data_IF_290290937421
#
_entry.id   IF_290290937421
#
_cell.length_a   1.000
_cell.length_b   1.000
_cell.length_c   1.000
_cell.angle_alpha   90.00
_cell.angle_beta   90.00
_cell.angle_gamma   90.00
#
_symmetry.space_group_name_H-M   'P 1'
#
loop_
_entity.id
_entity.type
_entity.pdbx_description
1 polymer ?
#
# COMPACT_ATOMS: atom_id res chain seq x y z
N UNK A 1 59.84 22.74 8.70
CA UNK A 1 60.35 22.95 10.00
C UNK A 1 59.12 23.15 10.31
N UNK A 2 58.51 22.58 11.92
CA UNK A 2 57.58 22.73 12.71
C UNK A 2 56.74 21.50 13.17
N UNK A 3 56.83 20.59 13.74
CA UNK A 3 56.48 18.83 13.78
C UNK A 3 55.63 19.54 15.06
N UNK A 4 54.32 19.37 15.38
CA UNK A 4 53.47 19.31 16.81
C UNK A 4 53.33 17.83 16.93
N UNK A 5 53.40 17.71 17.89
CA UNK A 5 53.02 16.04 18.86
C UNK A 5 51.54 15.78 19.21
N UNK A 6 51.38 14.47 19.28
CA UNK A 6 49.76 14.19 19.50
C UNK A 6 49.83 13.75 21.06
N UNK A 7 48.61 14.94 21.66
CA UNK A 7 48.41 14.69 23.04
C UNK A 7 47.69 13.54 23.23
N UNK A 8 48.06 12.74 24.46
CA UNK A 8 48.29 11.84 25.22
C UNK A 8 46.66 12.12 26.26
N UNK A 9 45.86 11.35 26.37
CA UNK A 9 44.32 11.11 26.84
C UNK A 9 45.38 10.15 28.18
N UNK A 10 45.50 10.23 29.36
CA UNK A 10 45.34 9.62 30.43
C UNK A 10 43.94 9.39 30.69
N UNK A 11 43.84 7.52 30.78
CA UNK A 11 43.09 6.67 31.64
C UNK A 11 43.33 6.58 33.11
N UNK A 12 42.46 7.32 33.80
CA UNK A 12 42.62 6.80 35.35
C UNK A 12 41.47 6.05 35.67
N UNK A 13 42.18 4.45 35.60
CA UNK A 13 41.34 3.77 36.30
C UNK A 13 41.25 4.02 38.37
N UNK A 14 39.94 4.04 38.48
CA UNK A 14 39.70 3.88 39.72
C UNK A 14 39.28 2.29 40.37
N UNK A 15 40.09 2.10 41.31
CA UNK A 15 40.20 0.95 42.24
C UNK A 15 39.56 0.98 43.05
N UNK A 16 38.44 0.63 43.90
CA UNK A 16 37.85 0.26 44.70
C UNK A 16 37.68 -1.34 45.68
N UNK A 17 37.90 -1.17 46.65
CA UNK A 17 38.44 -2.68 47.56
C UNK A 17 37.50 -3.40 48.01
N UNK A 18 37.12 -4.43 47.88
CA UNK A 18 36.94 -5.50 48.01
C UNK A 18 37.05 -5.69 49.84
N UNK A 19 36.08 -5.58 49.97
CA UNK A 19 35.36 -6.42 51.89
C UNK A 19 34.80 -7.76 51.60
N UNK A 20 35.21 -8.67 52.18
CA UNK A 20 34.56 -9.72 52.66
C UNK A 20 33.98 -9.63 53.55
N UNK A 21 32.32 -10.18 54.13
CA UNK A 21 32.26 -10.63 55.20
C UNK A 21 31.79 -12.13 55.20
N UNK A 22 32.64 -12.77 56.01
CA UNK A 22 32.22 -14.32 56.28
C UNK A 22 31.63 -14.19 57.29
N UNK A 23 30.20 -14.68 57.42
CA UNK A 23 29.34 -15.02 58.34
C UNK A 23 28.49 -16.85 58.71
N UNK A 24 29.05 -17.37 59.82
CA UNK A 24 29.07 -18.35 60.29
C UNK A 24 27.65 -19.48 60.22
N UNK A 25 27.83 -20.81 59.99
CA UNK A 25 27.13 -21.51 60.25
C UNK A 25 26.61 -21.79 61.48
N UNK A 26 25.31 -21.74 61.90
CA UNK A 26 24.81 -22.71 62.66
C UNK A 26 23.77 -23.72 62.06
N UNK A 27 24.08 -24.88 62.53
CA UNK A 27 22.65 -25.81 62.50
C UNK A 27 22.07 -25.68 63.72
N UNK A 28 20.76 -25.79 62.99
CA UNK A 28 19.66 -26.39 64.03
C UNK A 28 18.89 -27.38 63.30
N UNK A 29 18.87 -28.88 63.89
CA UNK A 29 17.75 -29.57 63.44
C UNK A 29 16.92 -29.50 64.10
N UNK A 30 15.40 -29.29 63.77
CA UNK A 30 14.22 -30.08 63.84
C UNK A 30 13.45 -30.71 63.01
N UNK A 31 13.03 -32.25 63.39
CA UNK A 31 11.71 -32.88 62.38
C UNK A 31 10.26 -32.19 62.08
N UNK A 32 10.20 -32.72 61.19
CA UNK A 32 8.25 -33.32 61.08
C UNK A 32 7.70 -32.14 60.32
N UNK A 33 7.19 -33.15 59.38
CA UNK A 33 5.73 -33.12 58.45
C UNK A 33 5.99 -32.72 57.16
N UNK A 34 5.32 -33.65 56.62
CA UNK A 34 4.50 -33.39 55.38
C UNK A 34 4.00 -32.23 55.04
N UNK A 35 4.36 -32.32 54.03
CA UNK A 35 3.65 -30.59 52.98
C UNK A 35 3.93 -31.42 51.34
N UNK A 36 2.47 -31.19 50.83
CA UNK A 36 2.14 -31.32 49.51
C UNK A 36 2.99 -30.59 48.39
N UNK A 37 3.42 -30.81 47.90
CA UNK A 37 4.08 -30.65 46.74
C UNK A 37 2.62 -30.18 45.86
N UNK A 38 1.89 -28.61 45.65
CA UNK A 38 1.56 -28.17 44.55
C UNK A 38 2.20 -27.81 43.30
N UNK A 39 2.31 -28.81 42.51
CA UNK A 39 3.07 -28.23 40.86
C UNK A 39 1.75 -27.59 40.12
N UNK A 40 2.11 -26.18 40.75
CA UNK A 40 2.03 -25.38 39.68
C UNK A 40 2.48 -25.50 38.40
N UNK A 41 1.53 -26.19 37.50
CA UNK A 41 1.59 -26.31 36.17
C UNK A 41 1.74 -24.85 35.51
N UNK A 42 2.41 -24.11 35.51
CA UNK A 42 2.22 -22.55 34.92
C UNK A 42 2.51 -23.06 33.13
N UNK A 43 1.29 -23.32 32.79
CA UNK A 43 0.34 -23.24 31.30
C UNK A 43 0.76 -21.80 30.91
N UNK A 44 2.20 -22.05 30.39
CA UNK A 44 2.38 -20.84 28.91
C UNK A 44 1.73 -21.14 27.85
N UNK A 45 0.73 -20.28 27.82
CA UNK A 45 0.09 -19.86 26.75
C UNK A 45 1.02 -19.45 26.09
N UNK A 46 1.84 -20.01 25.36
CA UNK A 46 1.88 -19.32 23.70
C UNK A 46 1.18 -18.99 23.21
N UNK A 47 0.96 -17.60 23.18
CA UNK A 47 0.15 -16.63 22.29
C UNK A 47 0.96 -17.53 20.53
N UNK A 48 1.09 -18.35 19.96
CA UNK A 48 1.03 -18.91 18.92
C UNK A 48 0.36 -17.72 18.18
N UNK A 49 1.37 -16.37 17.61
CA UNK A 49 0.99 -15.20 16.21
C UNK A 49 0.30 -16.88 15.66
N UNK A 50 -0.95 -16.58 15.21
CA UNK A 50 -1.62 -17.32 13.68
C UNK A 50 -0.99 -17.06 12.99
N UNK A 51 0.45 -17.58 12.15
CA UNK A 51 0.36 -17.32 11.13
C UNK A 51 -1.38 -17.78 10.28
N UNK A 52 -1.56 -16.81 9.16
CA UNK A 52 -2.97 -17.13 8.12
C UNK A 52 -4.02 -17.14 8.95
N UNK A 53 -4.32 -16.24 10.30
CA UNK A 53 -5.39 -15.49 11.26
C UNK A 53 -6.30 -14.86 10.06
N UNK A 54 -5.71 -14.23 8.85
CA UNK A 54 -6.51 -12.92 8.31
C UNK A 54 -7.23 -14.11 6.83
N UNK A 55 -6.75 -15.18 6.82
CA UNK A 55 -7.01 -15.69 5.21
C UNK A 55 -7.86 -16.57 5.62
N UNK A 56 -8.26 -17.24 7.31
CA UNK A 56 -8.87 -18.21 7.89
C UNK A 56 -10.33 -17.38 8.30
N UNK A 57 -10.05 -15.77 8.45
CA UNK A 57 -11.08 -15.32 8.84
C UNK A 57 -12.00 -14.52 7.67
N UNK A 58 -11.17 -14.52 6.38
CA UNK A 58 -12.24 -13.99 5.19
C UNK A 58 -12.35 -15.28 4.69
N UNK A 59 -12.35 -16.63 4.50
CA UNK A 59 -12.57 -18.03 4.71
C UNK A 59 -13.63 -17.67 5.44
N UNK A 60 -13.84 -17.78 6.78
CA UNK A 60 -15.21 -17.99 7.33
C UNK A 60 -15.83 -16.78 7.09
N UNK A 61 -15.83 -15.70 7.14
CA UNK A 61 -16.82 -14.96 7.16
C UNK A 61 -17.58 -14.63 5.36
N UNK A 62 -16.86 -15.31 4.73
CA UNK A 62 -17.31 -15.59 3.26
C UNK A 62 -16.86 -14.28 2.02
N UNK A 63 -16.10 -13.32 2.53
CA UNK A 63 -16.08 -12.21 1.52
C UNK A 63 -14.68 -11.64 1.88
N UNK A 64 -14.21 -11.02 1.16
CA UNK A 64 -13.02 -9.89 1.76
C UNK A 64 -13.16 -8.56 2.31
N UNK A 65 -12.76 -7.85 3.23
CA UNK A 65 -13.58 -6.12 3.63
C UNK A 65 -12.19 -5.71 2.99
N UNK A 66 -11.88 -4.87 1.89
CA UNK A 66 -11.74 -4.28 1.37
C UNK A 66 -11.58 -2.45 1.70
N UNK A 67 -10.29 -1.88 2.31
CA UNK A 67 -10.60 -0.61 2.38
C UNK A 67 -10.20 0.19 1.35
N UNK A 68 -10.80 1.27 0.61
CA UNK A 68 -10.82 2.03 -0.56
C UNK A 68 -10.88 3.33 -0.27
N UNK A 69 -10.42 4.51 -1.21
CA UNK A 69 -10.68 5.72 -0.85
C UNK A 69 -12.18 6.22 -0.81
N UNK A 70 -12.14 7.69 -0.54
CA UNK A 70 -13.71 8.03 -0.25
C UNK A 70 -13.83 8.58 -1.78
N UNK A 71 -13.48 8.07 -3.03
CA UNK A 71 -14.20 9.30 -3.83
C UNK A 71 -12.98 9.44 -4.52
N UNK A 72 -11.95 8.78 -4.94
CA UNK A 72 -11.29 9.11 -6.00
C UNK A 72 -11.62 8.17 -7.57
N UNK A 73 -11.73 9.07 -8.39
CA UNK A 73 -11.85 8.90 -9.77
C UNK A 73 -10.51 7.83 -10.28
N UNK A 74 -11.17 7.07 -11.27
CA UNK A 74 -9.91 5.84 -11.67
C UNK A 74 -9.86 5.27 -10.74
N UNK A 75 -9.19 5.21 -9.49
CA UNK A 75 -8.66 4.41 -8.36
C UNK A 75 -10.06 4.16 -7.36
N UNK A 76 -11.26 4.22 -6.92
CA UNK A 76 -11.96 4.25 -6.09
C UNK A 76 -12.87 5.12 -5.87
N UNK A 77 -14.48 4.90 -6.86
CA UNK A 77 -15.31 5.67 -6.83
C UNK A 77 -16.89 4.95 -6.54
N UNK A 78 -18.05 5.52 -6.15
CA UNK A 78 -19.19 4.87 -6.81
C UNK A 78 -19.88 5.40 -7.97
N UNK A 79 -20.27 4.42 -8.84
CA UNK A 79 -21.15 5.28 -9.61
C UNK A 79 -22.94 5.57 -8.88
N UNK A 80 -23.70 5.37 -10.28
CA UNK A 80 -24.71 6.70 -9.90
C UNK A 80 -25.54 5.37 -9.13
N UNK A 81 -25.06 4.25 -9.01
CA UNK A 81 -26.19 2.73 -8.54
C UNK A 81 -25.62 2.38 -7.29
N UNK A 82 -24.57 3.24 -7.05
CA UNK A 82 -23.94 2.82 -5.50
C UNK A 82 -22.66 1.98 -5.94
N UNK A 83 -22.73 1.29 -7.28
CA UNK A 83 -21.43 0.09 -7.52
C UNK A 83 -19.93 1.11 -7.35
N UNK A 84 -18.75 0.31 -6.68
CA UNK A 84 -17.87 0.49 -6.68
C UNK A 84 -16.72 0.40 -7.98
N UNK A 85 -15.86 1.19 -8.64
CA UNK A 85 -15.11 1.24 -9.48
C UNK A 85 -14.10 1.68 -9.51
N UNK A 86 -12.99 1.34 -10.09
CA UNK A 86 -11.66 1.78 -10.39
C UNK A 86 -10.56 0.92 -10.24
N UNK A 87 -9.41 1.20 -10.54
CA UNK A 87 -8.05 0.36 -10.26
C UNK A 87 -7.76 -0.11 -8.89
N UNK A 88 -7.61 0.53 -7.95
CA UNK A 88 -7.82 -0.13 -6.47
C UNK A 88 -9.06 -0.85 -6.26
N UNK A 89 -10.09 -0.92 -6.72
CA UNK A 89 -11.42 -1.82 -6.33
C UNK A 89 -11.12 -2.93 -7.37
N UNK A 90 -10.52 -3.26 -8.49
CA UNK A 90 -10.04 -4.18 -9.19
C UNK A 90 -8.75 -5.24 -8.53
N UNK A 91 -7.88 -4.49 -7.54
CA UNK A 91 -7.11 -5.18 -6.87
C UNK A 91 -7.81 -5.70 -5.40
N UNK A 92 -9.05 -5.27 -4.83
CA UNK A 92 -9.84 -5.81 -3.81
C UNK A 92 -10.51 -7.01 -4.57
N UNK A 93 -10.78 -6.83 -5.83
CA UNK A 93 -12.03 -7.88 -6.80
C UNK A 93 -11.03 -9.09 -7.04
N UNK A 94 -9.49 -8.79 -7.72
CA UNK A 94 -8.74 -9.70 -8.01
C UNK A 94 -8.52 -10.98 -6.43
N UNK A 95 -8.51 -10.17 -5.17
CA UNK A 95 -8.31 -11.06 -4.17
C UNK A 95 -9.14 -11.80 -3.86
N UNK A 96 -10.65 -11.16 -3.80
CA UNK A 96 -11.49 -12.20 -3.71
C UNK A 96 -11.55 -13.45 -4.87
N UNK A 97 -11.39 -12.73 -5.68
CA UNK A 97 -11.92 -14.23 -6.99
C UNK A 97 -10.36 -15.02 -6.69
N UNK A 98 -9.42 -14.83 -6.12
CA UNK A 98 -8.10 -15.96 -5.86
C UNK A 98 -8.89 -16.45 -4.87
N UNK A 99 -9.61 -16.17 -3.64
CA UNK A 99 -9.99 -16.72 -2.08
C UNK A 99 -10.98 -17.28 -2.59
N UNK A 100 -11.79 -16.61 -3.26
CA UNK A 100 -13.61 -17.51 -3.17
C UNK A 100 -14.02 -17.69 -4.58
N UNK A 101 -13.24 -17.58 -5.89
CA UNK A 101 -13.36 -17.77 -6.82
C UNK A 101 -14.65 -16.79 -7.39
N UNK A 102 -15.30 -15.86 -6.72
CA UNK A 102 -15.67 -15.14 -7.37
C UNK A 102 -15.49 -13.32 -6.78
N UNK A 103 -15.34 -12.78 -8.14
CA UNK A 103 -14.68 -11.45 -7.99
C UNK A 103 -15.88 -10.55 -6.74
N UNK A 104 -17.13 -10.78 -6.79
CA UNK A 104 -18.17 -10.43 -6.12
C UNK A 104 -17.84 -10.56 -4.46
N UNK A 105 -17.24 -11.50 -3.71
CA UNK A 105 -16.91 -11.48 -2.92
C UNK A 105 -16.09 -10.85 -1.82
N UNK A 106 -16.38 -9.27 -1.99
CA UNK A 106 -15.68 -8.32 -1.47
C UNK A 106 -16.75 -7.25 -0.80
N UNK A 107 -16.69 -6.59 0.15
CA UNK A 107 -16.84 -5.62 0.78
C UNK A 107 -15.93 -4.34 0.75
N UNK A 108 -16.57 -3.01 0.69
CA UNK A 108 -15.82 -1.98 0.58
C UNK A 108 -15.40 -0.89 1.87
N UNK A 109 -15.00 -0.71 2.35
CA UNK A 109 -15.12 0.28 3.46
C UNK A 109 -14.39 1.90 2.73
N UNK A 110 -15.30 2.59 2.62
CA UNK A 110 -14.29 3.96 2.70
C UNK A 110 -13.70 4.26 3.68
N UNK A 111 -12.21 5.03 3.25
CA UNK A 111 -11.53 5.65 4.23
C UNK A 111 -10.77 7.04 3.99
N UNK A 112 -10.71 7.43 4.44
CA UNK A 112 -10.55 9.10 4.91
C UNK A 112 -8.57 8.14 4.94
N UNK A 113 -7.77 9.48 4.33
CA UNK A 113 -6.24 9.23 4.35
C UNK A 113 -5.81 9.19 6.28
N UNK A 114 -6.73 9.84 6.91
CA UNK A 114 -6.11 9.70 8.49
C UNK A 114 -6.78 8.07 9.03
N UNK A 115 -7.88 8.21 8.72
CA UNK A 115 -7.96 6.72 9.13
C UNK A 115 -8.29 5.01 8.74
N UNK A 116 -7.17 5.10 7.10
CA UNK A 116 -6.92 3.73 6.46
C UNK A 116 -6.05 2.89 7.22
N UNK A 117 -4.75 3.50 8.09
CA UNK A 117 -4.02 2.76 8.96
C UNK A 117 -4.44 2.66 10.27
N UNK A 118 -5.63 3.08 10.82
CA UNK A 118 -6.02 2.49 11.97
C UNK A 118 -7.39 1.49 11.95
N UNK A 119 -7.95 1.34 10.90
CA UNK A 119 -8.91 -0.01 10.25
C UNK A 119 -8.67 -0.71 9.87
N UNK A 120 -6.93 -0.66 9.22
CA UNK A 120 -6.20 -2.06 8.63
C UNK A 120 -5.56 -2.64 10.31
N UNK A 121 -5.36 -1.72 11.40
CA UNK A 121 -4.39 -2.33 12.58
C UNK A 121 -5.75 -2.58 13.15
N UNK A 122 -6.71 -2.70 13.55
CA UNK A 122 -7.95 -2.69 13.86
C UNK A 122 -8.38 -4.10 13.59
N UNK A 123 -7.95 -3.89 12.77
CA UNK A 123 -8.89 -5.48 11.85
C UNK A 123 -10.12 -5.10 10.98
N UNK A 124 -10.64 -3.52 10.97
CA UNK A 124 -11.98 -3.28 10.66
C UNK A 124 -12.09 -3.66 9.24
N UNK A 125 -11.03 -3.95 8.18
CA UNK A 125 -10.86 -4.15 7.20
C UNK A 125 -8.93 -5.17 7.06
N UNK A 126 -9.04 -6.49 5.79
CA UNK A 126 -8.41 -7.18 5.57
C UNK A 126 -7.26 -6.66 5.08
N UNK A 127 -7.57 -5.63 4.00
CA UNK A 127 -6.77 -5.33 3.24
C UNK A 127 -6.86 -3.48 2.80
N UNK A 128 -5.79 -3.03 2.39
CA UNK A 128 -6.17 -1.70 1.97
C UNK A 128 -5.49 -2.00 0.38
N UNK A 129 -6.19 -1.08 -0.30
CA UNK A 129 -6.26 -0.77 -1.88
C UNK A 129 -6.83 0.42 -1.73
N UNK A 130 -5.91 1.66 -1.64
CA UNK A 130 -6.55 3.40 -1.27
C UNK A 130 -5.66 4.00 -2.08
N UNK A 131 -4.76 3.76 -2.95
CA UNK A 131 -3.56 4.55 -3.21
C UNK A 131 -2.84 5.35 -2.51
N UNK A 132 -1.85 4.10 -1.24
CA UNK A 132 -1.03 4.41 -0.36
C UNK A 132 0.17 4.26 -0.53
N UNK A 133 1.22 5.35 -0.77
CA UNK A 133 2.53 5.59 -0.50
C UNK A 133 2.87 4.71 0.28
N UNK A 134 3.59 3.40 -0.10
CA UNK A 134 4.90 3.06 0.64
C UNK A 134 5.97 3.51 0.98
N UNK A 135 6.36 3.67 2.28
CA UNK A 135 7.52 4.72 2.71
C UNK A 135 8.34 3.81 3.99
N UNK A 136 9.27 3.93 4.24
CA UNK A 136 10.10 3.54 5.45
C UNK A 136 9.58 3.38 6.87
N UNK A 137 9.03 4.67 7.17
CA UNK A 137 8.05 5.29 8.38
C UNK A 137 6.71 4.13 8.50
N UNK A 138 5.79 4.29 7.40
CA UNK A 138 4.55 3.11 7.53
C UNK A 138 5.34 2.26 7.30
N UNK A 139 6.00 1.36 7.00
CA UNK A 139 6.38 0.13 6.81
C UNK A 139 7.02 -0.31 8.41
N UNK A 140 8.31 0.34 8.77
CA UNK A 140 9.09 -0.17 9.79
C UNK A 140 7.86 0.57 11.01
N UNK A 141 7.18 1.54 11.13
CA UNK A 141 6.34 2.21 12.32
C UNK A 141 5.12 1.17 12.86
N UNK A 142 4.19 1.16 11.57
CA UNK A 142 2.72 1.37 11.55
C UNK A 142 2.31 -0.34 11.94
N UNK A 143 3.49 -1.22 12.12
CA UNK A 143 2.27 -2.66 11.94
C UNK A 143 2.11 -3.12 10.90
N UNK A 144 2.42 -2.45 10.04
CA UNK A 144 1.47 -2.56 8.10
C UNK A 144 2.89 -3.34 7.56
N UNK A 145 2.52 -4.06 6.28
CA UNK A 145 2.98 -4.39 5.68
C UNK A 145 2.93 -4.00 3.69
N UNK A 146 3.60 -3.58 3.18
CA UNK A 146 3.20 -3.30 1.90
C UNK A 146 3.87 -4.43 0.68
N UNK A 147 2.52 -4.47 -0.40
CA UNK A 147 2.74 -5.93 -1.18
C UNK A 147 3.37 -6.02 -2.32
N UNK A 148 3.45 -5.10 -3.57
CA UNK A 148 3.79 -5.15 -4.13
C UNK A 148 3.12 -3.56 -4.72
N UNK A 149 4.23 -3.01 -5.56
CA UNK A 149 3.52 -1.43 -6.16
C UNK A 149 2.55 -1.66 -7.05
N UNK A 150 1.47 -1.32 -6.78
CA UNK A 150 0.55 -1.35 -8.17
C UNK A 150 0.26 -0.01 -8.92
N UNK A 151 1.00 0.83 -8.64
CA UNK A 151 0.88 1.82 -9.52
C UNK A 151 2.35 2.80 -9.12
N UNK A 152 2.90 3.31 -10.32
CA UNK A 152 4.23 4.04 -10.18
C UNK A 152 3.22 5.53 -9.90
N UNK A 153 3.44 5.98 -8.91
CA UNK A 153 3.18 7.84 -9.03
C UNK A 153 4.13 8.62 -8.67
N UNK A 154 3.50 10.01 -8.18
CA UNK A 154 4.92 11.14 -8.27
C UNK A 154 3.84 12.02 -7.73
N UNK A 155 3.76 13.11 -6.94
CA UNK A 155 3.52 14.34 -6.46
C UNK A 155 3.41 15.44 -7.55
N UNK A 156 2.43 16.53 -7.84
CA UNK A 156 2.17 17.44 -8.64
C UNK A 156 1.55 18.38 -7.91
N UNK A 157 0.98 19.46 -8.87
CA UNK A 157 0.45 20.68 -8.58
C UNK A 157 -0.92 21.16 -10.22
N UNK A 158 -1.83 21.06 -9.25
CA UNK A 158 -3.16 21.67 -9.96
C UNK A 158 -3.22 22.82 -10.20
N UNK A 159 -3.45 23.68 -10.99
CA UNK A 159 -3.72 25.24 -10.72
C UNK A 159 -4.32 25.65 -11.72
N UNK A 160 -5.23 27.18 -11.59
CA UNK A 160 -5.97 27.68 -12.46
C UNK A 160 -5.19 28.55 -13.29
N UNK A 161 -5.26 28.38 -14.89
CA UNK A 161 -4.36 28.69 -15.90
C UNK A 161 -4.89 30.51 -15.62
N UNK A 162 -5.93 31.12 -14.96
CA UNK A 162 -5.98 32.55 -14.62
C UNK A 162 -4.34 32.91 -13.63
N UNK A 163 -4.16 32.05 -13.05
CA UNK A 163 -2.71 32.00 -12.25
C UNK A 163 -1.54 32.29 -12.91
N UNK A 164 -1.21 32.24 -14.05
CA UNK A 164 -0.43 32.43 -15.13
C UNK A 164 0.99 31.92 -15.44
N UNK A 165 1.14 30.82 -14.19
CA UNK A 165 2.11 30.46 -13.74
C UNK A 165 2.48 29.02 -14.78
N UNK A 166 3.65 28.38 -14.92
CA UNK A 166 3.93 27.54 -15.89
C UNK A 166 4.71 26.71 -15.36
N UNK A 167 5.13 26.80 -14.34
CA UNK A 167 6.59 25.98 -13.68
C UNK A 167 6.21 25.82 -12.22
N UNK A 168 6.15 24.76 -11.13
CA UNK A 168 6.54 24.85 -9.90
C UNK A 168 6.88 25.82 -9.46
N UNK A 169 8.02 26.22 -10.08
CA UNK A 169 8.86 27.11 -9.40
C UNK A 169 8.90 28.61 -9.66
N UNK A 170 7.39 29.13 -9.78
CA UNK A 170 6.81 30.44 -10.20
C UNK A 170 5.47 30.28 -8.63
N UNK A 171 5.59 29.55 -8.38
CA UNK A 171 4.34 29.63 -6.70
C UNK A 171 5.11 29.96 -5.32
N UNK A 172 6.22 30.45 -5.38
CA UNK A 172 6.80 31.07 -4.64
C UNK A 172 5.43 32.04 -3.82
N UNK A 173 5.39 31.94 -2.33
CA UNK A 173 4.11 32.46 -1.48
C UNK A 173 2.74 32.13 -1.63
N UNK A 174 2.58 31.15 -2.89
CA UNK A 174 1.12 31.07 -2.93
C UNK A 174 0.69 30.15 -1.97
N UNK A 175 -1.56 30.20 -1.93
CA UNK A 175 -1.21 28.82 -0.68
C UNK A 175 -2.04 27.96 -1.60
N UNK A 176 -1.64 26.83 -0.70
CA UNK A 176 -1.69 25.08 -0.95
C UNK A 176 -2.99 24.65 -0.33
N UNK A 177 -4.31 23.88 -1.15
CA UNK A 177 -5.19 23.06 -0.58
C UNK A 177 -4.46 21.92 -0.53
N UNK A 178 -4.17 20.39 0.39
CA UNK A 178 -3.53 19.94 0.89
C UNK A 178 -4.65 18.71 1.80
N UNK A 179 -4.83 17.08 1.31
CA UNK A 179 -5.35 16.18 2.23
C UNK A 179 -4.02 15.83 3.08
N UNK A 180 -4.99 16.53 4.20
CA UNK A 180 -4.36 15.63 5.93
C UNK A 180 -4.14 14.12 5.53
N UNK A 181 -2.90 13.70 6.52
CA UNK A 181 -2.78 12.18 6.60
C UNK A 181 -2.06 11.29 5.59
N UNK A 182 -1.29 12.62 4.56
CA UNK A 182 -0.73 12.15 3.49
C UNK A 182 0.86 12.24 3.29
N UNK A 183 1.71 11.95 2.48
CA UNK A 183 2.99 12.09 2.54
C UNK A 183 3.52 13.64 1.99
N UNK A 184 2.29 13.79 0.99
CA UNK A 184 1.80 15.27 0.21
C UNK A 184 2.57 16.45 1.02
N UNK A 185 2.41 16.55 2.48
CA UNK A 185 2.68 17.98 3.19
C UNK A 185 4.31 17.51 3.51
N UNK A 186 4.50 16.77 3.43
CA UNK A 186 6.40 16.57 3.94
C UNK A 186 6.98 16.72 2.78
N UNK A 187 6.43 16.33 1.39
CA UNK A 187 6.77 16.53 0.18
C UNK A 187 6.81 18.11 -0.02
N UNK A 188 5.82 18.89 -0.18
CA UNK A 188 5.84 19.98 -0.50
C UNK A 188 6.55 20.78 0.39
N UNK A 189 6.69 20.97 1.95
CA UNK A 189 7.63 21.11 2.69
C UNK A 189 9.05 20.89 2.29
N UNK A 190 9.45 20.08 2.03
CA UNK A 190 10.98 19.70 1.61
C UNK A 190 10.97 20.31 0.68
N UNK A 191 10.44 20.72 -1.05
CA UNK A 191 10.45 21.01 -1.70
C UNK A 191 10.76 22.29 -2.38
N UNK A 192 9.64 23.22 -1.25
CA UNK A 192 9.90 24.47 -1.06
C UNK A 192 10.97 24.80 -0.20
N UNK A 193 11.47 24.66 0.81
CA UNK A 193 12.47 24.61 1.40
C UNK A 193 13.65 24.27 0.53
N UNK A 194 13.89 23.34 -0.58
CA UNK A 194 15.30 23.45 -0.61
C UNK A 194 15.48 24.27 -2.24
N UNK A 195 13.82 24.86 -2.82
CA UNK A 195 14.00 25.96 -3.61
C UNK A 195 14.03 27.39 -3.06
N UNK A 196 14.31 27.28 -1.70
CA UNK A 196 14.18 29.26 -0.95
C UNK A 196 13.30 29.48 -0.86
N UNK A 197 11.87 28.45 -1.14
CA UNK A 197 10.32 28.92 -1.88
C UNK A 197 9.59 28.96 -0.06
N UNK A 198 8.96 30.09 -0.42
CA UNK A 198 7.42 30.31 0.70
C UNK A 198 6.27 29.84 0.08
N UNK A 199 4.81 29.15 0.90
CA UNK A 199 4.46 28.81 0.55
C UNK A 199 3.35 28.61 2.03
N UNK A 200 1.72 29.16 1.62
CA UNK A 200 1.04 28.76 3.00
C UNK A 200 0.03 27.62 2.70
N UNK A 201 -0.07 26.38 3.95
CA UNK A 201 -0.91 25.46 3.53
C UNK A 201 -1.97 25.35 4.27
N UNK A 202 -2.92 25.09 3.65
CA UNK A 202 -4.55 25.09 4.29
C UNK A 202 -5.03 23.01 4.01
N UNK A 203 -5.07 22.76 4.96
CA UNK A 203 -5.56 21.06 4.93
C UNK A 203 -6.79 21.11 5.22
N UNK A 204 -7.24 19.89 4.91
CA UNK A 204 -8.75 19.31 4.17
C UNK A 204 -8.52 17.72 4.69
N UNK A 205 -9.73 17.09 5.45
CA UNK A 205 -9.71 15.67 5.64
C UNK A 205 -10.03 14.95 4.46
N UNK A 206 -10.53 15.41 4.09
CA UNK A 206 -11.20 14.65 2.10
C UNK A 206 -10.67 15.10 1.22
N UNK A 207 -10.14 14.54 0.54
CA UNK A 207 -9.88 15.13 -1.08
C UNK A 207 -10.58 15.98 -2.12
N UNK A 208 -11.99 15.51 -1.66
CA UNK A 208 -13.40 16.43 -2.17
C UNK A 208 -13.21 17.84 -1.28
N UNK A 209 -13.14 17.97 -0.30
CA UNK A 209 -13.20 18.79 -0.18
C UNK A 209 -11.80 20.29 0.12
N UNK A 210 -10.58 19.13 -0.32
CA UNK A 210 -9.40 20.06 -0.78
C UNK A 210 -9.66 20.72 -2.36
N UNK A 211 -10.43 20.19 -3.05
CA UNK A 211 -10.71 20.19 -4.17
C UNK A 211 -11.64 21.20 -4.38
N UNK A 212 -12.66 21.27 -3.63
CA UNK A 212 -13.59 22.11 -3.57
C UNK A 212 -13.16 23.70 -3.36
N UNK A 213 -12.34 23.88 -2.51
CA UNK A 213 -11.32 24.87 -2.09
C UNK A 213 -10.92 25.26 -2.85
N UNK A 214 -10.25 24.53 -4.02
CA UNK A 214 -9.63 24.83 -5.02
C UNK A 214 -10.22 25.70 -5.92
N UNK A 215 -11.34 24.78 -6.45
CA UNK A 215 -12.27 24.99 -7.32
C UNK A 215 -13.45 26.89 -6.96
N UNK A 216 -13.42 27.00 -5.82
CA UNK A 216 -13.59 27.97 -4.95
C UNK A 216 -12.89 29.16 -4.42
N UNK A 217 -11.24 29.21 -4.75
CA UNK A 217 -10.20 29.96 -5.05
C UNK A 217 -9.86 30.28 -3.79
N UNK A 218 -10.41 29.41 -2.55
CA UNK A 218 -9.88 29.20 -1.58
C UNK A 218 -7.86 28.92 -1.50
N UNK A 219 -7.61 28.43 -1.93
CA UNK A 219 -6.37 28.49 -2.29
C UNK A 219 -5.70 28.23 -4.00
N UNK A 220 -4.25 28.70 -3.85
CA UNK A 220 -4.11 29.15 -5.32
C UNK A 220 -3.87 27.67 -6.40
N UNK A 221 -3.23 26.79 -5.36
CA UNK A 221 -2.79 24.98 -6.25
C UNK A 221 -3.63 24.05 -4.99
N UNK A 222 -3.99 23.06 -5.61
CA UNK A 222 -3.66 21.77 -4.88
C UNK A 222 -2.77 21.10 -5.24
N UNK A 223 -2.25 20.14 -4.61
CA UNK A 223 -1.22 19.20 -4.61
C UNK A 223 -1.65 18.14 -3.84
N UNK A 224 -1.14 17.06 -4.99
CA UNK A 224 -1.06 15.77 -4.77
C UNK A 224 -0.97 14.96 -5.46
N UNK A 225 -0.97 13.70 -5.92
CA UNK A 225 -0.20 12.78 -6.85
C UNK A 225 -1.01 12.97 -7.90
N UNK A 226 0.04 12.90 -8.83
CA UNK A 226 -0.31 13.68 -10.43
C UNK A 226 -1.93 12.58 -11.11
N UNK A 227 -2.20 11.33 -10.77
CA UNK A 227 -3.11 10.78 -11.23
C UNK A 227 -4.57 11.06 -10.48
N UNK A 228 -4.06 11.34 -8.91
CA UNK A 228 -5.30 12.19 -8.33
C UNK A 228 -5.84 13.63 -9.03
N UNK A 229 -4.39 14.01 -9.41
CA UNK A 229 -4.83 15.52 -10.20
C UNK A 229 -5.57 15.35 -11.28
N UNK A 230 -5.11 14.30 -12.21
CA UNK A 230 -5.93 14.30 -13.45
C UNK A 230 -7.72 13.56 -13.03
N UNK A 231 -7.33 13.04 -12.39
CA UNK A 231 -8.97 12.68 -11.90
C UNK A 231 -9.81 13.40 -11.56
N UNK A 232 -9.24 14.32 -10.54
CA UNK A 232 -9.96 15.56 -9.85
C UNK A 232 -10.40 16.24 -11.22
N UNK A 233 -9.14 17.05 -12.13
CA UNK A 233 -9.69 18.10 -12.40
C UNK A 233 -10.53 17.50 -13.53
N UNK A 234 -10.92 16.12 -14.03
CA UNK A 234 -12.82 16.06 -14.74
C UNK A 234 -13.79 15.97 -13.65
N UNK A 235 -13.61 16.09 -12.50
CA UNK A 235 -14.67 16.66 -11.65
C UNK A 235 -15.38 18.42 -11.83
N UNK A 236 -14.37 18.97 -12.33
CA UNK A 236 -14.15 20.50 -11.88
C UNK A 236 -16.05 21.12 -12.43
N UNK A 237 -15.95 22.23 -12.60
CA UNK A 237 -17.19 22.56 -13.62
C UNK A 237 -16.65 22.96 -15.09
N UNK A 238 -14.96 23.91 -14.85
CA UNK A 238 -14.30 24.43 -15.90
C UNK A 238 -13.39 23.66 -16.12
N UNK A 239 -13.19 22.17 -16.48
CA UNK A 239 -11.55 21.32 -16.15
C UNK A 239 -10.88 21.95 -17.08
N UNK A 240 -10.80 23.06 -18.23
CA UNK A 240 -10.11 23.17 -19.34
C UNK A 240 -9.39 24.50 -18.60
N UNK A 241 -10.26 25.36 -18.16
CA UNK A 241 -9.76 26.75 -16.82
C UNK A 241 -8.67 26.14 -16.20
N UNK A 242 -8.27 24.76 -15.85
CA UNK A 242 -7.36 23.99 -14.77
C UNK A 242 -6.08 23.20 -15.90
N UNK A 243 -4.89 23.22 -15.64
CA UNK A 243 -3.77 22.83 -15.69
C UNK A 243 -2.91 22.59 -14.53
N UNK A 244 -2.16 20.64 -14.60
CA UNK A 244 -1.20 20.13 -14.06
C UNK A 244 -0.46 20.55 -14.39
N UNK A 245 0.63 20.80 -13.68
CA UNK A 245 2.52 21.36 -13.55
C UNK A 245 3.42 20.63 -14.19
N UNK A 246 3.87 20.91 -14.94
CA UNK A 246 4.95 19.65 -15.83
C UNK A 246 5.59 18.67 -14.28
N UNK A 247 5.95 19.42 -13.27
CA UNK A 247 7.10 18.76 -12.65
C UNK A 247 5.85 18.01 -11.61
N UNK A 248 7.14 16.97 -11.12
CA UNK A 248 6.97 15.89 -10.19
C UNK A 248 8.16 16.25 -9.21
N UNK A 249 7.55 16.07 -8.18
CA UNK A 249 8.53 16.21 -6.45
C UNK A 249 8.67 15.63 -6.01
N UNK A 250 8.00 13.93 -6.08
CA UNK A 250 7.74 13.22 -5.12
C UNK A 250 8.27 11.69 -6.08
N UNK A 251 8.44 10.26 -5.00
CA UNK A 251 8.31 8.97 -5.95
C UNK A 251 6.95 8.97 -5.13
N UNK A 252 6.14 8.44 -5.46
CA UNK A 252 4.99 7.65 -5.24
C UNK A 252 4.93 6.48 -5.43
N UNK A 253 5.24 5.19 -4.53
CA UNK A 253 4.76 4.11 -4.83
C UNK A 253 3.83 3.54 -4.53
N UNK A 254 2.17 3.55 -5.21
CA UNK A 254 1.04 3.45 -4.47
C UNK A 254 0.94 1.45 -4.60
N UNK A 255 0.55 1.25 -3.12
CA UNK A 255 1.26 0.04 -3.31
C UNK A 255 -0.11 -0.63 -2.30
N UNK A 256 -0.91 -1.91 -2.46
CA UNK A 256 -1.92 -2.47 -1.40
C UNK A 256 -0.94 -2.71 -0.16
N UNK A 257 -1.84 -2.81 1.24
CA UNK A 257 -0.86 -3.12 2.12
C UNK A 257 -2.05 -4.20 3.30
N UNK A 258 -1.30 -4.90 4.09
CA UNK A 258 -1.78 -5.79 5.12
C UNK A 258 -1.50 -5.13 6.45
N UNK A 259 -2.12 -6.25 7.07
CA UNK A 259 -1.43 -6.30 8.69
C UNK A 259 -0.22 -7.21 8.45
N UNK A 260 0.97 -6.48 9.61
CA UNK A 260 1.99 -7.41 9.81
C UNK A 260 1.89 -9.13 10.56
N UNK A 261 2.96 -9.89 10.12
CA UNK A 261 2.30 -10.90 11.09
C UNK A 261 1.42 -12.00 10.43
N UNK A 262 1.27 -11.36 9.22
CA UNK A 262 0.15 -12.64 8.43
C UNK A 262 0.50 -13.05 7.54
N UNK A 263 1.98 -13.56 6.99
CA UNK A 263 2.66 -13.76 5.87
C UNK A 263 0.93 -14.63 5.20
N UNK A 264 0.85 -15.48 5.22
CA UNK A 264 0.03 -16.28 4.49
C UNK A 264 -1.11 -15.47 4.01
N UNK A 265 -1.76 -14.51 4.44
CA UNK A 265 -2.77 -13.48 3.75
C UNK A 265 -1.78 -12.04 3.01
N UNK A 266 -0.49 -11.83 3.31
CA UNK A 266 0.54 -10.78 2.63
C UNK A 266 0.81 -11.65 1.33
N UNK A 267 1.25 -12.73 1.66
CA UNK A 267 1.51 -13.80 0.41
C UNK A 267 0.38 -13.85 -0.92
N UNK A 268 -0.98 -13.96 -0.44
CA UNK A 268 -2.22 -14.33 -1.28
C UNK A 268 -2.71 -12.39 -1.97
N UNK A 269 -2.16 -11.48 -1.32
CA UNK A 269 -2.74 -10.65 -1.73
C UNK A 269 -1.50 -9.75 -2.44
N UNK A 270 -0.22 -10.02 -2.32
CA UNK A 270 0.71 -9.78 -3.24
C UNK A 270 0.62 -10.87 -4.41
N UNK A 271 0.34 -11.95 -4.26
CA UNK A 271 -0.01 -13.12 -5.68
C UNK A 271 -1.20 -12.46 -6.22
N UNK A 272 -2.04 -12.01 -5.82
CA UNK A 272 -3.37 -11.56 -6.55
C UNK A 272 -2.94 -10.56 -7.71
N UNK A 273 -2.07 -9.51 -7.11
CA UNK A 273 -1.94 -8.60 -8.09
C UNK A 273 -0.60 -8.60 -8.64
N UNK A 274 0.39 -9.83 -8.68
CA UNK A 274 1.20 -10.58 -9.40
C UNK A 274 1.11 -11.69 -10.57
N UNK A 275 -0.58 -12.22 -10.40
CA UNK A 275 -1.07 -12.74 -11.43
C UNK A 275 -1.30 -11.99 -12.16
N UNK A 276 -2.18 -10.85 -12.18
CA UNK A 276 -2.24 -9.49 -13.10
C UNK A 276 -1.42 -9.30 -13.83
N UNK A 277 -0.08 -9.23 -13.28
CA UNK A 277 0.72 -8.71 -14.10
C UNK A 277 1.56 -9.88 -15.21
N UNK A 278 1.97 -11.11 -14.40
CA UNK A 278 2.35 -12.38 -14.98
C UNK A 278 1.29 -12.25 -16.66
N UNK A 279 -0.24 -12.05 -16.40
CA UNK A 279 -1.21 -12.78 -17.22
C UNK A 279 -1.05 -11.29 -18.49
N UNK A 280 -1.02 -10.10 -18.17
CA UNK A 280 -0.52 -9.07 -19.01
C UNK A 280 0.99 -9.62 -19.98
N UNK A 281 1.59 -9.44 -19.32
CA UNK A 281 2.89 -10.40 -19.81
C UNK A 281 2.85 -11.38 -20.91
N UNK A 282 2.08 -12.68 -20.83
CA UNK A 282 1.84 -13.82 -21.19
C UNK A 282 0.67 -13.35 -22.12
N UNK A 283 0.25 -12.57 -22.68
CA UNK A 283 -0.99 -12.20 -23.52
C UNK A 283 -2.24 -12.72 -23.24
N UNK A 284 -2.51 -13.22 -21.90
CA UNK A 284 -3.51 -13.83 -21.11
C UNK A 284 -4.71 -12.68 -20.83
N UNK A 285 -5.90 -12.52 -20.94
CA UNK A 285 -6.95 -11.57 -21.17
C UNK A 285 -7.95 -12.50 -20.48
N UNK A 286 -8.96 -11.39 -19.96
CA UNK A 286 -10.29 -11.59 -19.69
C UNK A 286 -10.91 -12.54 -20.46
N UNK A 287 -10.62 -11.89 -22.02
CA UNK A 287 -11.29 -12.96 -23.30
C UNK A 287 -10.94 -13.98 -23.90
N UNK A 288 -9.43 -14.41 -23.63
CA UNK A 288 -8.54 -15.47 -23.96
C UNK A 288 -8.49 -17.05 -23.21
N UNK A 289 -8.87 -16.22 -21.84
CA UNK A 289 -8.15 -17.06 -20.77
C UNK A 289 -9.27 -18.21 -20.71
N UNK A 290 -10.42 -18.79 -20.73
CA UNK A 290 -11.32 -19.79 -20.98
C UNK A 290 -10.41 -20.59 -22.47
N UNK A 291 -10.26 -20.06 -23.32
CA UNK A 291 -9.15 -20.82 -24.26
C UNK A 291 -8.11 -21.25 -24.39
N UNK A 292 -7.13 -20.23 -23.34
CA UNK A 292 -5.40 -20.60 -22.69
C UNK A 292 -5.85 -21.74 -21.69
N UNK A 293 -6.39 -21.78 -21.12
CA UNK A 293 -7.02 -23.00 -20.04
C UNK A 293 -7.07 -24.23 -20.51
N UNK A 294 -7.94 -24.52 -22.05
CA UNK A 294 -8.13 -25.26 -22.67
C UNK A 294 -6.82 -26.22 -23.75
N UNK A 295 -5.95 -25.29 -24.15
CA UNK A 295 -5.48 -25.37 -24.97
C UNK A 295 -4.00 -24.82 -25.25
N UNK A 296 -3.72 -24.06 -24.11
CA UNK A 296 -2.23 -23.58 -24.22
C UNK A 296 -1.33 -24.55 -24.03
N UNK A 297 0.18 -24.74 -24.61
CA UNK A 297 0.94 -25.17 -24.66
C UNK A 297 2.10 -24.63 -23.97
N UNK A 298 2.31 -23.38 -23.96
CA UNK A 298 3.26 -22.98 -23.22
C UNK A 298 2.90 -22.96 -21.61
N UNK A 299 3.79 -23.64 -20.75
CA UNK A 299 4.51 -24.30 -19.43
C UNK A 299 4.36 -22.82 -18.54
N UNK A 300 4.58 -22.00 -19.09
CA UNK A 300 4.15 -20.33 -17.76
C UNK A 300 2.87 -20.24 -17.62
N UNK A 301 1.88 -20.54 -19.09
CA UNK A 301 0.50 -20.00 -19.00
C UNK A 301 -0.05 -21.53 -18.27
N UNK A 302 0.48 -22.88 -18.64
CA UNK A 302 -0.05 -23.81 -17.59
C UNK A 302 0.21 -23.73 -16.29
N UNK A 303 0.93 -23.47 -15.89
CA UNK A 303 1.41 -22.81 -14.39
C UNK A 303 0.27 -21.86 -13.83
N UNK A 304 0.36 -20.56 -14.55
CA UNK A 304 0.06 -19.85 -13.85
C UNK A 304 -1.79 -19.53 -13.90
N UNK A 305 -2.25 -20.35 -14.96
CA UNK A 305 -3.99 -20.86 -15.20
C UNK A 305 -4.04 -21.84 -13.91
N UNK A 306 -3.23 -22.53 -13.41
CA UNK A 306 -3.13 -23.88 -12.77
C UNK A 306 -3.62 -25.17 -13.35
N UNK A 307 -3.31 -25.71 -14.47
CA UNK A 307 -3.30 -26.75 -15.41
C UNK A 307 -2.14 -27.28 -15.40
N UNK A 308 -0.80 -26.93 -14.87
CA UNK A 308 -0.14 -27.50 -14.49
C UNK A 308 0.32 -27.25 -12.72
N UNK A 309 0.95 -28.27 -12.24
CA UNK A 309 1.15 -27.55 -11.18
C UNK A 309 0.65 -27.64 -9.67
N UNK A 310 0.92 -27.69 -8.77
CA UNK A 310 -0.27 -27.31 -7.50
C UNK A 310 -0.16 -26.02 -6.82
N UNK A 311 0.37 -24.87 -7.69
CA UNK A 311 0.83 -23.81 -6.96
C UNK A 311 -0.27 -22.86 -6.11
N UNK A 312 -1.35 -23.08 -6.34
CA UNK A 312 -2.41 -22.63 -5.62
C UNK A 312 -2.44 -23.31 -3.95
N UNK A 313 -1.87 -24.67 -3.74
CA UNK A 313 -1.76 -24.99 -2.27
C UNK A 313 -0.99 -24.66 -1.84
N UNK A 314 0.05 -24.12 -2.24
CA UNK A 314 1.21 -23.34 -1.27
C UNK A 314 0.76 -22.19 -1.08
N UNK A 315 -0.35 -21.46 -1.82
CA UNK A 315 -1.32 -20.30 -1.27
C UNK A 315 -2.26 -20.57 -0.70
N UNK A 316 -2.30 -21.50 -0.04
CA UNK A 316 -4.13 -22.09 0.69
C UNK A 316 -5.42 -21.55 -0.32
N UNK A 317 -4.89 -21.70 -1.85
CA UNK A 317 -5.54 -21.35 -2.56
C UNK A 317 -6.22 -22.47 -3.62
N UNK A 318 -7.42 -22.50 -3.95
CA UNK A 318 -7.98 -23.64 -5.31
C UNK A 318 -6.61 -23.27 -6.18
N UNK A 319 -6.16 -24.53 -7.20
CA UNK A 319 -5.18 -24.52 -8.23
C UNK A 319 -5.79 -23.36 -9.52
N UNK A 320 -6.96 -22.96 -9.68
CA UNK A 320 -7.23 -22.38 -10.47
C UNK A 320 -7.31 -20.79 -9.93
N UNK A 321 -6.70 -20.38 -8.92
CA UNK A 321 -6.96 -18.99 -8.28
C UNK A 321 -6.48 -17.63 -9.63
N UNK A 322 -5.54 -17.87 -10.07
CA UNK A 322 -4.92 -17.19 -11.18
C UNK A 322 -5.62 -17.28 -12.60
N UNK A 323 -6.38 -17.83 -12.71
CA UNK A 323 -7.35 -17.83 -14.05
C UNK A 323 -8.50 -17.13 -13.45
N UNK A 324 -9.10 -17.60 -12.20
CA UNK A 324 -10.37 -16.74 -11.77
C UNK A 324 -10.22 -15.26 -11.42
N UNK A 325 -8.83 -14.49 -11.35
CA UNK A 325 -8.64 -13.46 -11.20
C UNK A 325 -8.80 -13.11 -12.66
N UNK A 326 -8.24 -13.63 -13.56
CA UNK A 326 -8.14 -12.85 -15.13
C UNK A 326 -9.84 -13.34 -16.15
N UNK A 327 -10.21 -14.47 -15.47
CA UNK A 327 -11.69 -14.05 -15.98
C UNK A 327 -12.57 -13.05 -15.89
N UNK A 328 -12.56 -12.95 -14.44
CA UNK A 328 -13.46 -12.01 -13.71
C UNK A 328 -13.24 -10.35 -13.82
N UNK A 329 -11.74 -10.10 -13.57
CA UNK A 329 -11.29 -8.81 -13.47
C UNK A 329 -10.12 -8.64 -14.63
N UNK A 330 -9.48 -9.23 -15.14
CA UNK A 330 -8.52 -8.79 -15.88
C UNK A 330 -7.45 -9.08 -15.64
N UNK A 331 -6.66 -8.83 -16.70
CA UNK A 331 -5.06 -8.60 -16.80
C UNK A 331 -5.15 -6.97 -16.31
N UNK A 332 -3.51 -6.60 -15.87
CA UNK A 332 -2.85 -5.37 -15.22
C UNK A 332 -3.46 -4.62 -16.10
N UNK A 333 -2.97 -4.77 -17.88
CA UNK A 333 -3.30 -3.95 -18.62
C UNK A 333 -4.86 -3.47 -18.60
N UNK A 334 -5.64 -4.43 -18.90
CA UNK A 334 -7.12 -4.06 -18.66
C UNK A 334 -7.66 -3.79 -17.56
N UNK A 335 -7.21 -3.70 -16.61
CA UNK A 335 -7.50 -2.87 -15.61
C UNK A 335 -7.07 -1.82 -15.20
N UNK A 336 -5.70 -1.29 -15.99
CA UNK A 336 -5.31 -0.14 -16.07
C UNK A 336 -6.03 0.93 -17.02
N UNK A 337 -6.11 0.15 -18.06
CA UNK A 337 -6.75 0.74 -19.62
C UNK A 337 -8.42 1.25 -19.23
N UNK A 338 -8.94 0.21 -18.64
CA UNK A 338 -10.09 0.77 -18.39
C UNK A 338 -11.08 1.63 -17.00
N UNK A 339 -10.13 1.85 -16.49
CA UNK A 339 -9.59 2.72 -14.96
C UNK A 339 -9.12 3.63 -15.10
N UNK A 340 -7.73 3.72 -15.85
CA UNK A 340 -6.82 5.24 -15.79
C UNK A 340 -6.82 5.65 -17.46
N UNK A 341 -6.57 3.93 -18.06
CA UNK A 341 -5.79 4.27 -19.41
C UNK A 341 -6.57 5.03 -20.75
N UNK A 342 -6.68 4.55 -21.90
CA UNK A 342 -7.22 4.94 -23.28
C UNK A 342 -8.74 4.50 -22.93
N UNK A 343 -9.07 3.61 -21.99
CA UNK A 343 -10.84 3.38 -21.45
C UNK A 343 -11.18 4.31 -21.09
N UNK A 344 -10.68 5.06 -20.52
CA UNK A 344 -11.15 5.91 -19.12
C UNK A 344 -11.05 7.61 -19.79
N UNK A 345 -11.97 8.08 -19.03
CA UNK A 345 -11.75 9.64 -19.61
C UNK A 345 -10.96 10.36 -18.52
N UNK A 346 -9.84 10.01 -18.35
CA UNK A 346 -8.50 10.36 -17.44
C UNK A 346 -7.54 10.32 -18.30
N UNK A 347 -7.65 9.59 -19.73
CA UNK A 347 -6.41 8.87 -20.90
C UNK A 347 -5.14 9.11 -20.66
N UNK A 348 -4.71 8.53 -19.27
CA UNK A 348 -3.37 8.43 -18.58
C UNK A 348 -2.44 7.62 -19.44
N UNK A 349 -1.17 8.21 -19.34
CA UNK A 349 -0.13 7.06 -20.49
C UNK A 349 -0.30 5.90 -19.33
N UNK A 350 0.39 5.06 -19.78
CA UNK A 350 1.02 3.75 -18.77
C UNK A 350 2.17 4.52 -18.23
N UNK A 351 3.07 5.13 -18.82
CA UNK A 351 4.87 5.62 -18.26
C UNK A 351 5.08 4.51 -17.65
N UNK A 352 5.66 4.95 -16.22
CA UNK A 352 6.37 3.77 -15.31
C UNK A 352 5.79 2.77 -15.22
N UNK A 353 4.61 2.74 -15.23
CA UNK A 353 3.21 2.10 -15.31
C UNK A 353 3.16 0.53 -16.23
N UNK A 354 3.87 0.76 -17.52
CA UNK A 354 4.28 0.26 -18.29
C UNK A 354 4.83 -1.67 -17.49
N UNK A 355 4.90 -2.59 -18.15
CA UNK A 355 5.91 -3.86 -18.25
C UNK A 355 7.27 -3.44 -18.24
N UNK A 356 7.52 -3.79 -17.66
CA UNK A 356 9.43 -3.98 -17.91
C UNK A 356 9.74 -4.16 -19.28
N UNK A 357 9.21 -5.13 -19.80
CA UNK A 357 9.87 -5.19 -21.47
C UNK A 357 9.14 -4.24 -22.04
N UNK A 358 8.48 -3.26 -21.86
CA UNK A 358 7.78 -2.06 -22.87
C UNK A 358 8.69 -0.82 -21.90
N UNK A 359 9.67 -0.81 -21.15
CA UNK A 359 10.39 1.06 -20.73
C UNK A 359 9.84 1.05 -19.20
N UNK A 360 8.60 0.00 -18.94
CA UNK A 360 8.51 0.39 -17.48
C UNK A 360 8.64 -0.30 -16.19
N UNK A 361 8.07 0.02 -15.51
CA UNK A 361 8.66 -0.55 -13.61
C UNK A 361 7.66 -1.92 -13.29
N UNK A 362 6.72 -2.09 -14.06
CA UNK A 362 5.94 -2.87 -13.60
C UNK A 362 6.61 -4.43 -14.10
N UNK A 363 7.62 -5.32 -12.58
CA UNK A 363 8.08 -6.43 -12.67
C UNK A 363 7.04 -7.51 -11.83
N UNK A 364 6.59 -8.41 -12.49
CA UNK A 364 6.36 -9.73 -11.34
C UNK A 364 6.79 -10.46 -11.44
N UNK A 365 7.17 -11.22 -10.00
CA UNK A 365 7.81 -12.47 -10.09
C UNK A 365 7.41 -13.86 -10.85
N UNK A 366 8.18 -14.54 -11.13
CA UNK A 366 7.06 -15.92 -12.26
C UNK A 366 6.60 -17.04 -11.51
N UNK A 367 5.67 -17.53 -11.77
CA UNK A 367 4.97 -18.27 -11.31
C UNK A 367 5.63 -19.72 -11.50
N UNK A 368 5.85 -20.43 -10.37
CA UNK A 368 7.11 -21.55 -10.66
C UNK A 368 7.00 -22.47 -9.47
#
# INVERSE_FOLDING_TARGET
>A
MGAQAPLRVDLALNRHPHESIAMKQERTLLKGASTLACLTLGTLFTLSANAGATLENVKSKGFVQCGISDGLPGFSYADAKGDFHGFDVDVCRAVAAAVFGDAKKVKYTQLTAKERFTALQSGEVDMLSRSTTWTSSRDGAMGIQFTSVAYYDGQGFLVNKKLGVKSAKELDGATFCIQAGTVTELNLSDYFRSNGMKYTPITFDTSDESFKALESGRCDVLTTDQSQLYGQRLKLATPDDFVVLPEVISKEPLTPAVRRGDEDWFTVVRWSLAAMLNAEELGITSKNVNEQLKSSKNPDIARLLGTEGALGKDLNLPNDWAAKIIAQVGNYGESFDRNLGSGSDMKIKRGLNALWSQGGLQYAPPVR
#
